data_IF_557057524973
#
_entry.id   IF_557057524973
#
_cell.length_a   1.000
_cell.length_b   1.000
_cell.length_c   1.000
_cell.angle_alpha   90.00
_cell.angle_beta   90.00
_cell.angle_gamma   90.00
#
_symmetry.space_group_name_H-M   'P 1'
#
loop_
_entity.id
_entity.type
_entity.pdbx_description
1 polymer ?
#
# COMPACT_ATOMS: atom_id res chain seq x y z
N UNK A 1 4.27 -24.02 56.48
CA UNK A 1 4.94 -22.28 55.72
C UNK A 1 4.16 -20.96 55.64
N UNK A 2 4.50 -19.85 55.45
CA UNK A 2 3.90 -18.99 55.52
C UNK A 2 4.05 -18.97 53.93
N UNK A 3 3.11 -18.09 53.13
CA UNK A 3 2.41 -17.82 52.04
C UNK A 3 3.87 -16.62 50.89
N UNK A 4 4.66 -16.82 50.53
CA UNK A 4 5.96 -15.54 49.86
C UNK A 4 4.54 -14.30 49.17
N UNK A 5 5.09 -13.73 50.15
CA UNK A 5 4.71 -12.11 49.94
C UNK A 5 5.60 -10.83 49.09
N UNK A 6 5.59 -10.03 49.06
CA UNK A 6 6.38 -9.17 47.47
C UNK A 6 7.64 -8.72 48.57
N UNK A 7 7.17 -8.22 49.72
CA UNK A 7 8.24 -8.03 50.05
C UNK A 7 9.21 -9.03 50.84
N UNK A 8 9.23 -10.04 51.15
CA UNK A 8 10.39 -11.17 51.00
C UNK A 8 11.16 -11.57 49.56
N UNK A 9 10.04 -11.23 48.77
CA UNK A 9 10.81 -11.66 47.30
C UNK A 9 11.78 -10.55 46.78
N UNK A 10 11.25 -9.26 47.19
CA UNK A 10 12.13 -8.14 46.91
C UNK A 10 13.32 -8.14 48.10
N UNK A 11 13.36 -8.70 48.87
CA UNK A 11 14.77 -9.04 49.70
C UNK A 11 15.57 -10.10 49.66
N UNK A 12 15.14 -10.72 48.08
CA UNK A 12 15.93 -11.77 48.06
C UNK A 12 17.28 -11.34 47.71
N UNK A 13 18.57 -12.03 48.17
CA UNK A 13 20.05 -11.79 47.51
C UNK A 13 20.59 -12.74 46.89
N UNK A 14 22.06 -12.43 46.11
CA UNK A 14 22.38 -13.30 45.48
C UNK A 14 22.88 -14.60 46.74
N UNK A 15 23.01 -15.72 46.38
CA UNK A 15 23.41 -17.02 47.42
C UNK A 15 22.73 -16.87 48.36
N UNK A 16 21.32 -16.58 48.41
CA UNK A 16 19.98 -17.21 49.32
C UNK A 16 19.58 -18.50 48.96
N UNK A 17 18.87 -19.31 49.90
CA UNK A 17 18.22 -20.48 49.84
C UNK A 17 17.02 -20.39 49.07
N UNK A 18 16.56 -20.92 48.02
CA UNK A 18 15.72 -21.08 47.14
C UNK A 18 14.48 -20.90 48.02
N UNK A 19 13.29 -19.62 47.86
CA UNK A 19 12.49 -19.69 48.66
C UNK A 19 11.03 -20.16 48.12
N UNK A 20 10.20 -21.23 49.35
CA UNK A 20 9.45 -22.46 48.63
C UNK A 20 8.18 -20.76 48.68
N UNK A 21 7.37 -21.18 47.65
CA UNK A 21 5.77 -20.06 47.36
C UNK A 21 4.84 -20.58 48.49
N UNK A 22 5.21 -21.62 48.63
CA UNK A 22 4.42 -21.67 50.41
C UNK A 22 2.81 -22.03 50.19
N UNK A 23 2.07 -21.92 48.89
CA UNK A 23 0.67 -21.79 47.96
C UNK A 23 1.00 -23.11 46.87
N UNK A 24 1.69 -22.95 46.12
CA UNK A 24 1.91 -24.46 44.94
C UNK A 24 2.82 -25.18 44.96
N UNK A 25 2.78 -26.31 45.37
CA UNK A 25 3.60 -27.07 45.44
C UNK A 25 4.83 -27.38 44.61
N UNK A 26 5.90 -27.27 45.13
CA UNK A 26 7.33 -27.47 44.37
C UNK A 26 7.65 -25.96 43.91
N UNK A 27 6.93 -24.84 43.83
CA UNK A 27 6.85 -23.22 43.11
C UNK A 27 8.48 -22.81 44.83
N UNK A 28 8.62 -22.20 43.90
CA UNK A 28 10.33 -22.00 44.35
C UNK A 28 10.73 -20.42 43.64
N UNK A 29 11.34 -19.47 44.55
CA UNK A 29 12.01 -18.98 44.18
C UNK A 29 13.66 -18.69 43.81
N UNK A 30 14.17 -18.72 43.23
CA UNK A 30 15.61 -19.15 43.31
C UNK A 30 16.09 -17.86 42.91
N UNK A 31 17.42 -17.38 43.80
CA UNK A 31 18.26 -16.08 43.76
C UNK A 31 19.10 -16.01 42.06
N UNK A 32 19.35 -15.12 41.92
CA UNK A 32 20.06 -14.60 40.67
C UNK A 32 20.89 -13.97 41.56
N UNK A 33 21.94 -13.56 40.63
CA UNK A 33 23.21 -12.70 40.28
C UNK A 33 22.51 -11.03 40.90
N UNK A 34 21.70 -10.54 40.48
CA UNK A 34 21.06 -9.33 40.78
C UNK A 34 20.12 -9.60 42.28
N UNK A 35 20.37 -8.86 43.60
CA UNK A 35 19.27 -8.67 43.97
C UNK A 35 17.85 -7.99 43.77
N UNK A 36 16.93 -8.43 44.43
CA UNK A 36 15.73 -7.83 44.18
C UNK A 36 15.17 -8.88 42.64
N UNK A 37 15.76 -9.63 42.28
CA UNK A 37 15.78 -10.44 41.15
C UNK A 37 16.04 -12.03 41.18
N UNK A 38 14.85 -12.68 40.97
CA UNK A 38 14.90 -14.22 41.22
C UNK A 38 13.98 -14.94 39.86
N UNK A 39 14.77 -15.77 39.71
CA UNK A 39 14.31 -16.83 38.75
C UNK A 39 13.23 -17.72 39.26
N UNK A 40 11.69 -17.71 38.91
CA UNK A 40 10.69 -19.01 39.17
C UNK A 40 11.61 -20.25 38.83
N UNK A 41 11.15 -21.49 39.48
CA UNK A 41 10.86 -22.62 39.16
C UNK A 41 10.27 -23.46 39.95
N UNK A 42 9.32 -24.34 39.11
CA UNK A 42 8.39 -25.11 39.45
C UNK A 42 9.64 -27.00 39.40
N UNK A 43 9.47 -27.19 40.50
CA UNK A 43 10.47 -28.38 40.84
C UNK A 43 9.11 -29.41 40.94
N UNK A 44 8.63 -30.67 39.91
CA UNK A 44 8.23 -31.69 39.48
C UNK A 44 8.60 -33.05 39.46
N UNK A 45 7.76 -33.44 39.70
CA UNK A 45 8.34 -35.26 38.89
C UNK A 45 7.79 -35.02 37.67
N UNK A 46 8.49 -35.68 36.57
CA UNK A 46 8.43 -35.96 35.30
C UNK A 46 6.85 -36.78 34.87
N UNK A 47 5.78 -37.36 35.17
CA UNK A 47 4.83 -38.48 35.27
C UNK A 47 5.19 -39.32 33.78
N UNK A 48 6.30 -39.18 32.77
CA UNK A 48 6.76 -39.77 31.55
C UNK A 48 7.90 -40.14 32.17
N UNK A 49 9.36 -39.30 32.26
CA UNK A 49 10.26 -40.10 32.97
C UNK A 49 10.74 -40.55 34.22
N UNK A 50 10.18 -40.22 35.15
CA UNK A 50 9.90 -40.18 36.88
C UNK A 50 10.71 -39.66 37.03
N UNK A 51 11.49 -38.43 36.47
CA UNK A 51 12.65 -38.25 36.89
C UNK A 51 12.75 -36.31 37.75
N UNK A 52 13.10 -36.33 38.74
CA UNK A 52 13.05 -34.50 39.39
C UNK A 52 13.83 -33.41 38.39
N UNK A 53 12.49 -32.80 37.56
CA UNK A 53 12.83 -31.97 36.84
C UNK A 53 12.48 -30.20 37.53
N UNK A 54 13.05 -29.28 37.26
CA UNK A 54 12.74 -27.83 37.06
C UNK A 54 12.34 -27.33 36.78
N UNK A 55 11.03 -26.83 36.10
CA UNK A 55 10.66 -25.68 34.84
C UNK A 55 10.62 -24.17 35.02
N UNK A 56 11.30 -23.73 34.76
CA UNK A 56 11.66 -21.85 34.76
C UNK A 56 10.20 -21.25 34.56
N UNK A 57 9.72 -20.77 35.07
CA UNK A 57 8.45 -20.00 34.74
C UNK A 57 8.67 -18.65 34.82
N UNK A 58 10.16 -18.16 34.47
CA UNK A 58 10.29 -16.72 33.88
C UNK A 58 10.95 -15.78 35.44
N UNK A 59 10.92 -14.67 35.36
CA UNK A 59 11.85 -13.99 36.49
C UNK A 59 11.19 -12.93 37.32
N UNK A 60 11.43 -12.87 38.27
CA UNK A 60 10.58 -11.53 39.44
C UNK A 60 11.57 -10.46 38.92
N UNK A 61 11.30 -8.90 39.02
CA UNK A 61 9.59 -8.66 38.94
C UNK A 61 9.03 -8.53 37.54
N UNK A 62 9.50 -8.88 36.75
CA UNK A 62 8.78 -9.07 35.41
C UNK A 62 7.63 -10.08 35.01
N UNK A 63 7.79 -11.21 35.91
CA UNK A 63 6.50 -12.00 35.90
C UNK A 63 6.54 -12.13 37.83
N UNK A 64 5.33 -11.86 37.96
CA UNK A 64 4.44 -11.43 39.20
C UNK A 64 4.73 -12.79 40.18
N UNK A 65 4.34 -12.87 41.59
CA UNK A 65 4.23 -14.29 42.41
C UNK A 65 3.31 -14.51 41.77
N UNK A 66 1.76 -13.81 41.68
CA UNK A 66 0.75 -14.46 41.04
C UNK A 66 0.70 -14.71 39.26
N UNK A 67 1.47 -13.95 38.70
CA UNK A 67 1.55 -14.89 37.64
C UNK A 67 2.44 -16.22 37.46
N UNK A 68 3.72 -16.36 38.25
CA UNK A 68 4.17 -17.26 38.59
C UNK A 68 3.76 -18.38 39.21
N UNK A 69 2.54 -18.12 40.27
CA UNK A 69 1.66 -19.28 40.56
C UNK A 69 0.69 -19.33 39.83
N UNK A 70 -0.27 -18.72 38.54
CA UNK A 70 -0.66 -19.05 37.54
C UNK A 70 0.41 -19.95 36.79
N UNK A 71 1.33 -19.92 35.75
CA UNK A 71 2.03 -20.66 35.31
C UNK A 71 2.40 -22.36 35.83
N UNK A 72 2.65 -22.08 37.08
CA UNK A 72 2.84 -23.38 38.14
C UNK A 72 1.44 -24.25 38.13
N UNK A 73 0.61 -23.54 38.19
CA UNK A 73 -0.85 -24.57 38.58
C UNK A 73 -1.50 -24.67 37.20
N UNK A 74 -0.91 -24.25 36.19
CA UNK A 74 -1.47 -24.89 34.42
C UNK A 74 -0.15 -25.76 34.08
N UNK A 75 0.74 -25.59 34.59
CA UNK A 75 2.02 -26.85 34.63
C UNK A 75 1.56 -27.74 35.86
N UNK A 76 0.99 -27.91 36.64
CA UNK A 76 0.21 -28.94 37.74
C UNK A 76 -0.45 -29.66 37.19
N UNK A 77 -1.71 -28.88 36.30
CA UNK A 77 -2.81 -29.63 36.26
C UNK A 77 -2.49 -30.41 34.60
N UNK A 78 -1.19 -29.94 33.97
CA UNK A 78 -0.36 -30.49 32.84
C UNK A 78 0.03 -32.61 33.49
N UNK A 79 0.60 -31.85 34.65
CA UNK A 79 1.12 -32.99 35.19
C UNK A 79 0.22 -34.18 35.82
N UNK A 80 -0.86 -33.52 36.60
CA UNK A 80 -2.22 -34.35 37.04
C UNK A 80 -2.74 -35.16 35.53
N UNK A 81 -2.53 -34.52 34.35
CA UNK A 81 -3.11 -35.70 32.90
C UNK A 81 -1.88 -36.65 32.62
N UNK A 82 -0.88 -37.01 33.54
CA UNK A 82 0.07 -37.15 33.07
C UNK A 82 1.08 -36.72 31.85
N UNK A 83 1.20 -35.46 31.59
CA UNK A 83 1.64 -34.51 30.75
C UNK A 83 2.80 -34.05 31.50
N UNK A 84 4.49 -34.26 30.62
CA UNK A 84 5.42 -33.65 31.12
C UNK A 84 5.39 -32.35 30.81
N UNK A 85 5.40 -30.92 31.45
CA UNK A 85 5.18 -29.32 31.23
C UNK A 85 6.24 -29.29 30.08
N UNK A 86 7.58 -29.67 30.67
CA UNK A 86 8.90 -29.38 29.91
C UNK A 86 8.59 -29.84 28.50
N UNK A 87 8.20 -31.24 28.49
CA UNK A 87 7.99 -32.33 27.41
C UNK A 87 7.36 -31.34 26.13
N UNK A 88 6.00 -31.04 26.82
CA UNK A 88 5.25 -30.66 26.08
C UNK A 88 5.38 -29.23 25.07
N UNK A 89 5.81 -28.13 26.12
CA UNK A 89 6.46 -27.11 25.66
C UNK A 89 7.89 -27.00 24.66
N UNK A 90 8.05 -28.40 24.75
CA UNK A 90 9.69 -28.17 23.88
C UNK A 90 9.07 -28.86 22.37
N UNK A 91 7.87 -29.39 22.44
CA UNK A 91 7.04 -30.63 21.65
C UNK A 91 6.47 -29.29 20.67
N UNK A 92 5.79 -28.53 21.29
CA UNK A 92 4.92 -27.40 20.41
C UNK A 92 6.10 -26.48 19.86
N UNK A 93 7.35 -26.32 20.28
CA UNK A 93 8.08 -25.23 20.01
C UNK A 93 8.73 -26.20 18.57
N UNK A 94 8.92 -27.23 18.85
CA UNK A 94 9.31 -27.91 18.13
C UNK A 94 8.36 -28.38 16.73
N UNK A 95 7.20 -28.80 17.31
CA UNK A 95 5.94 -28.43 16.25
C UNK A 95 6.21 -27.36 15.10
N UNK A 96 5.82 -26.01 15.74
CA UNK A 96 6.01 -25.26 15.28
C UNK A 96 7.43 -24.42 14.51
N UNK A 97 8.81 -25.36 14.57
CA UNK A 97 9.68 -25.22 13.80
C UNK A 97 9.70 -25.70 12.85
N UNK A 98 9.08 -27.18 12.87
CA UNK A 98 9.17 -28.19 11.88
C UNK A 98 7.91 -26.95 10.39
N UNK A 99 7.03 -26.81 11.49
CA UNK A 99 6.30 -26.08 10.23
C UNK A 99 6.65 -24.89 9.54
N UNK A 100 7.09 -24.29 10.18
CA UNK A 100 8.53 -23.05 9.76
C UNK A 100 9.48 -23.73 8.53
N UNK A 101 9.75 -25.07 8.74
CA UNK A 101 11.36 -25.62 8.24
C UNK A 101 10.69 -25.89 6.81
N UNK A 102 9.20 -26.32 6.99
CA UNK A 102 8.63 -26.86 5.42
C UNK A 102 8.34 -26.15 4.55
N UNK A 103 8.27 -24.73 4.95
CA UNK A 103 7.44 -23.47 4.69
C UNK A 103 7.92 -23.01 2.90
N UNK A 104 7.06 -22.99 1.72
CA UNK A 104 7.76 -22.65 0.45
C UNK A 104 7.60 -21.55 0.40
N UNK A 105 8.03 -20.81 -0.32
CA UNK A 105 8.43 -19.66 -0.78
C UNK A 105 6.42 -19.10 -1.27
N UNK A 106 5.91 -20.45 -2.13
CA UNK A 106 4.35 -19.51 -2.66
C UNK A 106 3.80 -20.15 -1.48
N UNK A 107 3.72 -21.03 -0.47
CA UNK A 107 2.98 -20.65 0.94
C UNK A 107 2.72 -19.66 1.38
N UNK A 108 4.13 -19.26 1.83
CA UNK A 108 4.46 -18.31 2.63
C UNK A 108 4.05 -16.42 1.87
N UNK A 109 4.11 -16.73 0.59
CA UNK A 109 3.68 -15.79 -0.66
C UNK A 109 1.85 -15.59 -0.37
N UNK A 110 1.26 -16.40 -0.07
CA UNK A 110 0.00 -16.80 -0.07
C UNK A 110 -0.38 -16.31 1.54
N UNK A 111 0.30 -16.55 2.53
CA UNK A 111 0.43 -16.44 3.50
C UNK A 111 0.17 -15.02 4.08
N UNK A 112 1.37 -13.93 3.33
CA UNK A 112 1.44 -12.41 3.32
C UNK A 112 0.48 -11.74 2.71
N UNK A 113 0.06 -12.38 1.50
CA UNK A 113 -0.90 -11.67 0.70
C UNK A 113 -2.12 -11.63 1.31
N UNK A 114 -2.69 -12.87 2.28
CA UNK A 114 -3.79 -12.63 3.07
C UNK A 114 -3.66 -12.22 4.23
N UNK A 115 -3.10 -12.10 4.61
CA UNK A 115 -2.80 -10.86 5.93
C UNK A 115 -2.45 -9.60 5.72
N UNK A 116 -1.67 -9.14 4.48
CA UNK A 116 -1.90 -7.80 4.23
C UNK A 116 -2.98 -7.15 3.10
N UNK A 117 -4.00 -7.87 2.63
CA UNK A 117 -5.04 -7.81 2.12
C UNK A 117 -6.05 -7.11 2.29
N UNK A 118 -6.19 -6.92 3.93
CA UNK A 118 -6.65 -6.03 4.72
C UNK A 118 -6.45 -4.45 5.15
N UNK A 119 -5.19 -4.40 4.71
CA UNK A 119 -4.43 -3.27 4.98
C UNK A 119 -4.60 -2.58 3.69
N UNK A 120 -4.72 -3.34 2.00
CA UNK A 120 -4.57 -2.38 0.80
C UNK A 120 -6.24 -2.25 0.33
N UNK A 121 -6.09 -0.67 0.36
CA UNK A 121 -6.94 -0.12 0.22
C UNK A 121 -8.20 -0.36 -1.50
N UNK A 122 -7.32 -1.11 -2.08
CA UNK A 122 -7.49 -1.41 -4.06
C UNK A 122 -7.13 -2.56 -4.46
N UNK A 123 -8.39 -3.00 -4.73
CA UNK A 123 -8.70 -4.49 -5.24
C UNK A 123 -8.24 -4.85 -6.17
N UNK A 124 -7.67 -3.77 -7.45
CA UNK A 124 -6.72 -4.60 -8.59
C UNK A 124 -5.05 -4.25 -8.03
N UNK A 125 -4.98 -3.73 -6.93
CA UNK A 125 -3.62 -3.67 -6.29
C UNK A 125 -3.06 -5.12 -5.47
N UNK A 126 -4.09 -5.51 -4.51
CA UNK A 126 -4.29 -6.59 -4.10
C UNK A 126 -4.23 -8.12 -4.86
N UNK A 127 -5.05 -8.12 -6.14
CA UNK A 127 -4.91 -9.34 -7.37
C UNK A 127 -3.53 -9.09 -7.94
N UNK A 128 -3.04 -7.70 -8.64
CA UNK A 128 -1.44 -7.82 -9.11
C UNK A 128 -0.46 -8.05 -8.17
N UNK A 129 -0.63 -8.23 -6.84
CA UNK A 129 0.45 -8.36 -6.34
C UNK A 129 0.88 -9.52 -6.11
N UNK A 130 -0.64 -10.56 -5.81
CA UNK A 130 0.00 -12.24 -5.96
C UNK A 130 -0.02 -12.49 -7.33
N UNK A 131 -0.82 -11.83 -8.14
CA UNK A 131 -0.60 -12.71 -10.14
C UNK A 131 0.89 -11.81 -10.53
N UNK A 132 1.35 -11.13 -10.14
CA UNK A 132 2.67 -11.13 -10.64
C UNK A 132 4.10 -12.00 -9.62
N UNK A 133 3.65 -12.61 -8.65
CA UNK A 133 4.66 -13.82 -8.06
C UNK A 133 4.52 -14.89 -8.82
N UNK A 134 3.16 -15.27 -9.07
CA UNK A 134 2.63 -16.67 -10.01
C UNK A 134 3.46 -16.27 -11.43
N UNK A 135 3.42 -14.97 -11.95
CA UNK A 135 4.00 -15.11 -13.12
C UNK A 135 5.26 -15.04 -13.67
N UNK A 136 6.08 -14.72 -12.13
CA UNK A 136 7.29 -14.21 -12.45
C UNK A 136 8.06 -15.13 -11.64
N UNK A 137 7.85 -15.25 -10.27
CA UNK A 137 8.37 -16.01 -9.32
C UNK A 137 8.20 -17.40 -9.02
N UNK A 138 6.93 -17.81 -8.97
CA UNK A 138 6.92 -19.30 -8.76
C UNK A 138 7.04 -20.43 -9.44
N UNK A 139 6.79 -19.98 -10.52
CA UNK A 139 7.67 -20.94 -11.78
C UNK A 139 9.12 -21.13 -11.40
N UNK A 140 10.36 -20.33 -10.62
CA UNK A 140 11.51 -20.31 -10.43
C UNK A 140 11.77 -20.66 -8.99
N UNK A 141 10.73 -20.63 -8.41
CA UNK A 141 11.68 -20.78 -6.84
C UNK A 141 10.51 -20.78 -5.93
N UNK A 142 9.32 -20.84 -6.62
CA UNK A 142 7.87 -21.12 -5.25
C UNK A 142 7.83 -22.42 -4.61
N UNK A 143 7.95 -23.17 -5.11
CA UNK A 143 8.42 -24.60 -4.29
C UNK A 143 9.70 -24.55 -4.20
N UNK A 144 11.00 -24.22 -3.45
CA UNK A 144 11.87 -23.91 -2.71
C UNK A 144 11.36 -23.38 -1.63
N UNK A 145 11.85 -24.24 -0.15
CA UNK A 145 11.51 -23.78 0.84
C UNK A 145 12.57 -22.40 1.40
N UNK A 146 12.03 -21.99 2.24
CA UNK A 146 12.41 -20.65 2.38
C UNK A 146 13.76 -20.24 3.17
N UNK A 147 14.09 -21.48 3.39
CA UNK A 147 15.53 -21.63 4.38
C UNK A 147 16.54 -22.04 3.20
N UNK A 148 16.41 -22.46 2.19
CA UNK A 148 16.92 -22.77 0.92
C UNK A 148 17.06 -21.74 -0.12
N UNK A 149 16.53 -20.64 -0.12
CA UNK A 149 16.27 -19.65 -0.98
C UNK A 149 17.73 -18.92 -0.69
N UNK A 150 18.56 -18.47 -1.40
CA UNK A 150 19.60 -17.57 -1.52
C UNK A 150 19.41 -17.00 -2.12
N UNK A 151 20.93 -15.60 -2.84
CA UNK A 151 20.98 -14.42 -3.45
C UNK A 151 20.92 -14.73 -5.19
N UNK A 152 21.22 -15.64 -5.17
CA UNK A 152 21.26 -16.25 -6.55
C UNK A 152 20.03 -16.81 -7.33
N UNK A 153 19.40 -17.66 -6.49
CA UNK A 153 17.75 -17.66 -6.73
C UNK A 153 16.80 -16.56 -6.97
N UNK A 154 17.27 -15.54 -5.91
CA UNK A 154 16.67 -14.30 -6.36
C UNK A 154 16.79 -13.72 -7.51
N UNK A 155 18.18 -13.28 -7.83
CA UNK A 155 18.80 -12.95 -9.15
C UNK A 155 18.81 -13.56 -10.59
N UNK A 156 18.59 -15.08 -10.66
CA UNK A 156 17.97 -15.73 -11.60
C UNK A 156 16.86 -15.50 -11.63
N UNK A 157 15.62 -15.39 -10.56
CA UNK A 157 14.01 -15.26 -10.91
C UNK A 157 13.96 -14.10 -11.50
N UNK A 158 14.80 -12.59 -11.24
CA UNK A 158 14.87 -11.38 -11.92
C UNK A 158 15.53 -11.16 -13.37
N UNK A 159 16.40 -11.62 -13.50
CA UNK A 159 16.96 -11.65 -14.93
C UNK A 159 16.86 -11.81 -15.85
N UNK A 160 15.63 -12.26 -16.30
CA UNK A 160 14.83 -12.49 -17.65
C UNK A 160 14.28 -10.93 -17.98
N UNK A 161 14.13 -9.99 -16.73
CA UNK A 161 13.41 -9.15 -16.54
C UNK A 161 13.77 -8.23 -16.29
N UNK A 162 15.29 -8.15 -15.73
CA UNK A 162 15.79 -6.91 -14.66
C UNK A 162 16.06 -5.90 -16.15
N UNK A 163 16.20 -6.31 -17.16
CA UNK A 163 16.62 -4.61 -17.80
C UNK A 163 15.59 -4.83 -19.14
N UNK A 164 15.16 -5.51 -19.43
CA UNK A 164 13.86 -5.39 -20.40
C UNK A 164 12.27 -5.00 -19.99
N UNK A 165 11.99 -5.48 -18.87
CA UNK A 165 11.15 -4.39 -17.78
C UNK A 165 10.94 -3.98 -16.67
N UNK A 166 11.64 -3.42 -16.63
CA UNK A 166 12.07 -2.53 -15.56
C UNK A 166 11.60 -2.24 -14.12
N UNK A 167 10.55 -1.43 -14.43
CA UNK A 167 9.44 -1.47 -13.17
C UNK A 167 9.15 -2.66 -12.82
N UNK A 168 8.87 -3.64 -13.91
CA UNK A 168 8.36 -4.96 -13.50
C UNK A 168 9.15 -5.40 -12.51
N UNK A 169 10.23 -5.63 -12.81
CA UNK A 169 10.83 -6.41 -12.18
C UNK A 169 11.67 -5.31 -10.86
N UNK A 170 11.17 -4.35 -10.52
CA UNK A 170 11.90 -3.42 -9.50
C UNK A 170 10.75 -3.70 -8.33
N UNK A 171 9.20 -4.10 -8.63
CA UNK A 171 8.18 -4.67 -8.26
C UNK A 171 8.23 -5.67 -7.24
N UNK A 172 8.62 -6.65 -8.30
CA UNK A 172 9.00 -8.31 -8.33
C UNK A 172 9.84 -8.22 -7.04
N UNK A 173 11.08 -7.56 -7.39
CA UNK A 173 12.19 -7.94 -6.27
C UNK A 173 11.82 -6.86 -5.13
N UNK A 174 10.91 -6.34 -5.22
CA UNK A 174 10.09 -5.70 -3.49
C UNK A 174 8.99 -6.68 -2.83
N UNK A 175 7.76 -7.37 -3.65
CA UNK A 175 7.28 -8.42 -3.36
C UNK A 175 8.06 -9.70 -2.67
N UNK A 176 9.33 -10.27 -3.26
CA UNK A 176 9.93 -10.88 -3.04
C UNK A 176 10.73 -10.34 -1.43
N UNK A 177 11.37 -9.01 -1.10
CA UNK A 177 11.74 -8.62 -0.44
C UNK A 177 10.84 -8.69 1.10
N UNK A 178 9.54 -8.34 0.72
CA UNK A 178 8.58 -8.39 1.92
C UNK A 178 8.33 -9.89 2.24
N UNK A 179 8.15 -10.86 1.61
CA UNK A 179 7.76 -12.08 1.75
C UNK A 179 9.12 -12.67 2.54
N UNK A 180 10.65 -12.40 1.88
CA UNK A 180 11.71 -12.88 2.61
C UNK A 180 11.75 -12.25 4.16
N UNK A 181 11.05 -11.38 4.43
CA UNK A 181 11.43 -10.09 5.73
C UNK A 181 10.28 -10.65 6.35
N UNK A 182 9.12 -10.96 5.83
CA UNK A 182 8.22 -11.63 6.82
C UNK A 182 8.50 -13.14 7.51
N UNK A 183 9.39 -13.98 6.27
CA UNK A 183 10.00 -15.32 6.67
C UNK A 183 10.89 -15.06 8.03
N UNK A 184 11.89 -13.43 7.99
CA UNK A 184 12.99 -13.11 9.02
C UNK A 184 12.42 -12.83 10.40
N UNK A 185 11.28 -12.33 10.50
CA UNK A 185 10.22 -12.14 11.05
C UNK A 185 9.65 -12.79 12.19
N UNK A 186 9.21 -13.86 11.61
CA UNK A 186 9.14 -15.42 12.09
C UNK A 186 10.29 -16.04 12.61
N UNK A 187 11.02 -15.62 12.76
CA UNK A 187 12.75 -16.82 12.69
C UNK A 187 12.86 -17.69 11.71
N UNK A 188 11.92 -17.67 10.87
CA UNK A 188 12.33 -19.01 9.55
C UNK A 188 14.00 -19.07 8.94
N UNK A 189 14.03 -17.84 8.74
CA UNK A 189 15.41 -17.52 8.62
C UNK A 189 15.94 -16.56 8.54
N UNK A 190 17.44 -15.89 9.03
CA UNK A 190 18.19 -15.50 9.79
C UNK A 190 18.04 -13.96 9.02
N UNK A 191 18.21 -13.84 7.93
CA UNK A 191 18.86 -12.52 6.50
C UNK A 191 17.96 -12.91 5.37
N UNK A 192 17.64 -11.44 4.76
CA UNK A 192 16.64 -11.61 3.65
C UNK A 192 17.71 -11.61 2.15
N UNK A 193 18.11 -12.61 1.47
CA UNK A 193 18.91 -12.96 0.27
C UNK A 193 18.67 -11.97 -0.76
N UNK A 194 17.48 -11.17 -0.60
CA UNK A 194 17.15 -9.85 -1.73
C UNK A 194 18.04 -9.04 -1.56
N UNK A 195 18.66 -8.26 -0.30
CA UNK A 195 19.51 -7.48 -0.13
C UNK A 195 20.68 -7.91 -1.00
N UNK A 196 21.46 -8.86 -1.45
CA UNK A 196 22.53 -9.11 -1.86
C UNK A 196 22.34 -9.18 -3.79
N UNK A 197 21.54 -9.77 -3.85
CA UNK A 197 21.17 -9.25 -5.27
C UNK A 197 21.36 -7.97 -6.35
N UNK A 198 21.51 -7.12 -5.74
CA UNK A 198 22.43 -6.12 -6.32
C UNK A 198 23.71 -5.73 -6.84
N UNK A 199 24.13 -6.86 -6.20
CA UNK A 199 25.91 -7.42 -6.07
C UNK A 199 25.90 -8.43 -7.64
N UNK A 200 24.77 -9.23 -8.06
CA UNK A 200 24.29 -10.08 -8.82
C UNK A 200 24.32 -9.47 -10.27
N UNK A 201 23.46 -8.11 -10.38
CA UNK A 201 22.46 -8.00 -11.47
C UNK A 201 23.32 -6.61 -11.74
N UNK A 202 23.11 -6.05 -12.82
CA UNK A 202 23.65 -4.90 -13.46
C UNK A 202 23.09 -3.81 -12.55
N UNK A 203 23.53 -2.57 -12.54
CA UNK A 203 22.57 -1.35 -11.76
C UNK A 203 21.78 -1.00 -12.68
N UNK A 204 20.56 -1.43 -13.01
CA UNK A 204 19.06 -0.45 -13.72
C UNK A 204 19.47 1.50 -13.81
N UNK A 205 19.46 1.48 -15.19
CA UNK A 205 18.98 3.11 -14.78
C UNK A 205 18.32 3.98 -14.28
N UNK A 206 18.40 5.16 -13.62
CA UNK A 206 18.14 5.74 -12.19
C UNK A 206 16.86 6.10 -12.68
N UNK A 207 15.96 6.51 -11.65
CA UNK A 207 14.50 6.35 -11.97
C UNK A 207 14.51 7.62 -12.40
N UNK A 208 15.03 8.54 -12.36
CA UNK A 208 14.85 10.18 -13.03
C UNK A 208 15.19 10.02 -15.31
N UNK A 209 15.89 8.85 -15.54
CA UNK A 209 16.37 8.25 -16.65
C UNK A 209 15.09 7.71 -17.72
N UNK A 210 14.30 6.51 -16.35
CA UNK A 210 13.06 5.75 -16.92
C UNK A 210 11.95 6.36 -16.90
N UNK A 211 11.70 7.32 -16.22
CA UNK A 211 10.20 8.37 -16.15
C UNK A 211 10.22 9.13 -16.86
N UNK A 212 9.97 8.41 -18.55
CA UNK A 212 9.24 9.80 -19.22
C UNK A 212 8.13 9.81 -18.67
N UNK A 213 8.03 11.06 -19.07
CA UNK A 213 7.06 11.74 -18.76
C UNK A 213 6.04 11.50 -19.43
N UNK A 214 4.79 11.64 -19.01
CA UNK A 214 3.44 11.31 -19.71
C UNK A 214 3.14 12.31 -21.22
N UNK A 215 3.11 11.66 -22.44
CA UNK A 215 3.61 13.04 -23.35
C UNK A 215 2.38 13.91 -23.65
N UNK A 216 2.50 15.13 -23.78
CA UNK A 216 1.20 15.94 -23.24
C UNK A 216 0.86 16.93 -24.99
N UNK A 217 0.22 17.33 -25.18
CA UNK A 217 -0.22 17.77 -26.27
C UNK A 217 0.37 19.17 -26.28
N UNK A 218 0.78 19.98 -27.07
CA UNK A 218 1.34 21.52 -26.67
C UNK A 218 -0.12 22.32 -26.61
N UNK A 219 -0.42 23.24 -26.08
CA UNK A 219 -1.70 23.62 -25.10
C UNK A 219 -1.98 24.97 -26.41
N UNK A 220 -1.15 25.42 -27.56
CA UNK A 220 -1.43 26.01 -28.49
C UNK A 220 -2.10 25.83 -29.14
N UNK A 221 -1.98 24.40 -29.66
CA UNK A 221 -2.60 23.13 -30.80
C UNK A 221 -3.87 22.57 -30.16
N UNK A 222 -4.48 22.26 -28.58
CA UNK A 222 -5.34 22.12 -28.06
C UNK A 222 -6.37 22.50 -28.86
N UNK A 223 -6.87 23.83 -29.35
CA UNK A 223 -8.16 24.00 -29.89
C UNK A 223 -8.27 23.28 -31.22
N UNK A 224 -7.37 23.25 -31.86
CA UNK A 224 -7.40 22.43 -33.21
C UNK A 224 -8.04 20.76 -33.27
N UNK A 225 -7.17 20.93 -32.22
CA UNK A 225 -7.39 19.11 -31.37
C UNK A 225 -8.95 19.10 -31.37
N UNK A 226 -9.31 19.60 -30.64
CA UNK A 226 -11.08 19.83 -29.95
C UNK A 226 -12.00 20.23 -30.76
N UNK A 227 -11.88 20.61 -31.83
CA UNK A 227 -12.24 20.82 -33.31
C UNK A 227 -12.57 19.89 -34.15
N UNK A 228 -10.81 19.51 -34.56
CA UNK A 228 -10.99 18.30 -35.61
C UNK A 228 -11.51 17.41 -34.95
N UNK A 229 -11.14 16.16 -33.69
CA UNK A 229 -10.91 14.88 -33.38
C UNK A 229 -12.39 14.68 -32.18
N UNK A 230 -12.28 15.98 -31.74
CA UNK A 230 -13.46 15.67 -30.42
C UNK A 230 -15.15 16.45 -30.99
N UNK A 231 -14.99 17.62 -31.90
CA UNK A 231 -15.84 17.94 -32.28
C UNK A 231 -16.82 18.06 -31.10
N UNK A 232 -18.84 18.25 -31.45
CA UNK A 232 -19.53 18.25 -30.49
C UNK A 232 -19.46 17.28 -29.29
N UNK A 233 -18.75 16.56 -29.12
CA UNK A 233 -18.12 15.60 -27.74
C UNK A 233 -19.66 14.95 -27.83
N UNK A 234 -20.81 14.33 -29.23
CA UNK A 234 -21.38 13.61 -29.12
C UNK A 234 -21.68 11.85 -28.30
N UNK A 235 -20.63 11.53 -28.72
CA UNK A 235 -20.43 9.97 -28.03
C UNK A 235 -19.72 10.34 -26.34
N UNK A 236 -19.88 9.61 -25.30
CA UNK A 236 -19.66 9.79 -24.46
C UNK A 236 -18.04 9.91 -24.01
N UNK A 237 -16.80 8.73 -25.11
CA UNK A 237 -15.46 9.29 -24.71
C UNK A 237 -14.94 10.61 -25.07
N UNK A 238 -15.24 11.20 -26.17
CA UNK A 238 -15.14 12.26 -26.31
C UNK A 238 -15.95 13.65 -25.71
N UNK A 239 -17.00 13.24 -25.05
CA UNK A 239 -17.61 14.02 -23.90
C UNK A 239 -16.48 13.90 -22.78
N UNK A 240 -16.24 12.89 -22.52
CA UNK A 240 -15.59 12.75 -20.99
C UNK A 240 -13.68 13.19 -21.39
N UNK A 241 -13.40 12.79 -22.78
CA UNK A 241 -11.61 13.35 -22.47
C UNK A 241 -12.27 15.31 -23.15
N UNK A 242 -13.09 15.83 -23.73
CA UNK A 242 -13.41 17.36 -23.12
C UNK A 242 -13.35 17.73 -22.20
N UNK A 243 -14.15 17.13 -21.37
CA UNK A 243 -14.42 17.22 -19.72
C UNK A 243 -12.92 17.54 -19.41
N UNK A 244 -12.03 15.62 -19.29
CA UNK A 244 -10.76 16.39 -18.73
C UNK A 244 -10.09 17.22 -19.37
N UNK A 245 -9.95 17.41 -20.60
CA UNK A 245 -9.04 18.77 -20.70
C UNK A 245 -9.12 19.94 -19.88
N UNK A 246 -10.98 20.13 -19.97
CA UNK A 246 -11.58 21.28 -20.01
C UNK A 246 -11.14 21.74 -18.15
N UNK A 247 -11.30 20.68 -17.27
CA UNK A 247 -10.94 20.93 -16.07
C UNK A 247 -9.86 20.01 -15.11
N UNK A 248 -9.18 19.97 -16.44
CA UNK A 248 -7.52 19.49 -15.94
C UNK A 248 -7.75 18.38 -15.02
N UNK A 249 -8.65 17.60 -14.51
CA UNK A 249 -8.51 16.77 -13.34
C UNK A 249 -8.13 15.11 -13.91
N UNK A 250 -8.08 14.04 -13.24
CA UNK A 250 -7.63 13.01 -13.60
C UNK A 250 -8.57 12.09 -14.46
N UNK A 251 -7.80 11.30 -15.36
CA UNK A 251 -9.01 10.36 -16.08
C UNK A 251 -9.74 10.03 -15.28
N UNK A 252 -9.16 9.28 -14.17
CA UNK A 252 -9.63 8.36 -12.72
C UNK A 252 -10.89 8.94 -12.25
N UNK A 253 -10.45 10.13 -11.85
CA UNK A 253 -11.44 11.17 -11.48
C UNK A 253 -12.91 11.99 -12.03
N UNK A 254 -12.79 11.87 -13.60
CA UNK A 254 -13.51 12.04 -14.36
C UNK A 254 -14.60 10.87 -14.62
N UNK A 255 -13.73 9.55 -15.02
CA UNK A 255 -14.94 8.52 -15.28
C UNK A 255 -15.50 7.99 -14.06
N UNK A 256 -15.56 8.45 -13.13
CA UNK A 256 -15.89 8.19 -12.22
C UNK A 256 -17.29 8.99 -11.36
N UNK A 257 -17.03 10.42 -12.45
CA UNK A 257 -17.69 11.45 -11.71
C UNK A 257 -19.39 10.94 -11.39
N UNK A 258 -19.54 11.56 -10.38
CA UNK A 258 -21.67 11.36 -10.33
C UNK A 258 -22.06 12.56 -9.98
N UNK A 259 -23.10 12.70 -10.37
CA UNK A 259 -24.30 14.00 -10.46
C UNK A 259 -24.41 14.51 -9.46
N UNK A 260 -24.28 13.48 -7.98
CA UNK A 260 -24.84 13.84 -6.89
C UNK A 260 -23.23 14.31 -6.27
N UNK A 261 -22.16 14.44 -6.99
CA UNK A 261 -20.92 15.52 -6.84
C UNK A 261 -20.91 16.70 -7.38
N UNK A 262 -22.21 17.42 -7.99
CA UNK A 262 -22.21 18.66 -8.87
C UNK A 262 -23.13 19.17 -7.92
N UNK A 263 -22.70 20.83 -7.44
CA UNK A 263 -23.48 21.35 -7.69
C UNK A 263 -23.40 22.48 -8.65
N UNK A 264 -24.62 22.37 -9.29
CA UNK A 264 -24.86 23.17 -10.84
C UNK A 264 -24.66 24.51 -10.39
N UNK A 265 -25.65 25.08 -9.45
CA UNK A 265 -26.19 26.11 -8.84
C UNK A 265 -24.37 27.37 -8.35
N UNK A 266 -24.21 26.59 -7.68
CA UNK A 266 -22.51 26.96 -7.21
C UNK A 266 -21.75 26.89 -8.12
N UNK A 267 -22.02 26.65 -9.27
CA UNK A 267 -20.33 26.09 -10.31
C UNK A 267 -19.30 25.14 -9.74
N UNK A 268 -19.71 24.35 -9.08
CA UNK A 268 -18.42 23.39 -8.75
C UNK A 268 -18.76 21.84 -8.37
N UNK A 269 -17.78 21.56 -8.71
CA UNK A 269 -17.82 19.86 -8.58
C UNK A 269 -16.68 19.23 -7.69
N UNK A 270 -17.35 18.54 -6.64
CA UNK A 270 -16.45 18.17 -5.16
C UNK A 270 -16.61 16.60 -5.36
N UNK A 271 -14.91 16.71 -5.37
CA UNK A 271 -14.57 14.85 -5.85
C UNK A 271 -14.31 14.77 -3.98
N UNK A 272 -14.80 13.46 -3.83
CA UNK A 272 -14.51 13.14 -2.26
C UNK A 272 -13.23 12.53 -1.85
N UNK A 273 -12.21 12.82 -1.19
CA UNK A 273 -10.93 12.43 -0.28
C UNK A 273 -10.51 10.93 -0.71
N UNK A 274 -11.61 9.82 -0.43
CA UNK A 274 -12.09 8.61 -1.18
C UNK A 274 -11.70 7.92 -2.58
N UNK A 275 -11.91 9.24 -3.11
CA UNK A 275 -11.65 8.97 -4.62
C UNK A 275 -10.46 9.45 -5.13
N UNK A 276 -9.73 10.74 -4.38
CA UNK A 276 -8.56 11.27 -4.50
C UNK A 276 -7.28 10.33 -4.32
N UNK A 277 -6.41 10.92 -5.05
CA UNK A 277 -4.85 10.08 -5.19
C UNK A 277 -4.28 10.40 -3.62
N UNK A 278 -4.30 11.70 -3.43
CA UNK A 278 -4.15 12.27 -2.12
C UNK A 278 -4.73 12.37 -1.15
N UNK A 279 -5.66 12.03 -0.98
CA UNK A 279 -6.31 11.68 0.06
C UNK A 279 -7.12 12.79 0.71
N UNK A 280 -7.63 13.58 0.29
CA UNK A 280 -7.81 15.37 0.23
C UNK A 280 -9.22 15.51 -1.12
N UNK A 281 -10.21 16.35 -0.48
CA UNK A 281 -11.18 16.15 -1.13
C UNK A 281 -10.89 17.41 -2.12
N UNK A 282 -11.16 17.59 -3.40
CA UNK A 282 -10.70 18.86 -4.34
C UNK A 282 -12.37 19.04 -5.09
N UNK A 283 -11.79 20.40 -4.89
CA UNK A 283 -13.65 21.41 -5.57
C UNK A 283 -12.62 21.80 -6.79
N UNK A 284 -13.57 21.50 -8.03
CA UNK A 284 -13.33 21.63 -9.02
C UNK A 284 -14.13 23.14 -9.59
N UNK A 285 -13.88 24.33 -9.72
CA UNK A 285 -14.76 25.35 -10.13
C UNK A 285 -15.46 24.57 -11.84
N UNK A 286 -16.76 24.88 -11.86
CA UNK A 286 -17.58 24.77 -13.35
C UNK A 286 -16.89 25.99 -14.44
N UNK A 287 -16.21 26.32 -15.57
CA UNK A 287 -16.44 26.79 -16.11
C UNK A 287 -17.69 27.25 -17.68
N UNK A 288 -18.04 28.06 -18.06
CA UNK A 288 -19.01 27.79 -18.99
C UNK A 288 -19.06 26.97 -19.89
N UNK A 289 -18.02 26.51 -20.57
CA UNK A 289 -18.16 25.24 -21.58
C UNK A 289 -18.08 23.90 -20.91
N UNK A 290 -17.64 24.05 -19.37
CA UNK A 290 -17.68 22.68 -19.06
C UNK A 290 -19.19 22.67 -18.48
N UNK A 291 -20.01 23.15 -17.89
CA UNK A 291 -21.65 23.56 -18.00
C UNK A 291 -21.97 23.06 -19.09
N UNK A 292 -22.15 23.84 -20.22
CA UNK A 292 -22.51 23.32 -21.55
C UNK A 292 -22.63 21.73 -21.89
N UNK A 293 -21.58 21.21 -21.47
CA UNK A 293 -20.93 19.80 -22.13
C UNK A 293 -22.34 18.66 -20.93
N UNK A 294 -21.73 19.76 -19.33
CA UNK A 294 -22.83 18.38 -18.61
C UNK A 294 -24.20 19.02 -18.89
N UNK A 295 -24.66 19.88 -19.63
CA UNK A 295 -25.80 19.94 -19.67
C UNK A 295 -26.32 18.94 -21.13
N UNK A 296 -25.82 18.73 -21.64
CA UNK A 296 -25.59 17.91 -22.81
C UNK A 296 -25.24 16.31 -22.15
N UNK A 297 -24.60 16.34 -21.67
CA UNK A 297 -24.52 14.69 -20.42
C UNK A 297 -25.89 13.95 -19.67
N UNK A 298 -26.60 15.27 -19.22
CA UNK A 298 -27.42 15.51 -18.26
C UNK A 298 -28.96 14.84 -19.10
N UNK A 299 -29.01 14.99 -20.97
CA UNK A 299 -30.03 14.83 -21.75
C UNK A 299 -29.98 13.34 -21.65
N UNK A 300 -28.75 12.62 -21.36
CA UNK A 300 -28.75 11.34 -21.85
C UNK A 300 -28.95 10.01 -21.16
N UNK A 301 -29.61 8.63 -21.31
CA UNK A 301 -29.70 7.98 -20.00
C UNK A 301 -28.39 7.71 -19.52
N UNK A 302 -28.77 8.17 -17.84
CA UNK A 302 -27.45 7.29 -16.94
C UNK A 302 -28.14 6.43 -16.37
N UNK A 303 -27.47 5.48 -16.03
CA UNK A 303 -27.54 4.19 -15.00
C UNK A 303 -26.48 4.51 -13.94
N UNK A 304 -26.76 4.12 -12.82
CA UNK A 304 -25.86 4.37 -11.15
C UNK A 304 -25.59 5.73 -11.16
N UNK A 305 -25.99 6.79 -11.04
CA UNK A 305 -25.80 8.10 -11.53
C UNK A 305 -23.94 8.64 -11.89
N UNK A 306 -23.77 8.02 -12.74
CA UNK A 306 -22.78 8.50 -13.64
C UNK A 306 -22.56 9.42 -14.93
N UNK A 307 -22.18 10.39 -14.53
CA UNK A 307 -21.81 11.43 -15.90
C UNK A 307 -21.41 10.73 -17.19
N UNK A 308 -20.46 10.21 -16.87
CA UNK A 308 -20.19 9.38 -18.16
C UNK A 308 -20.31 7.78 -18.42
N UNK A 309 -21.66 7.60 -18.59
CA UNK A 309 -21.68 5.98 -18.55
C UNK A 309 -20.97 5.40 -19.48
N UNK A 310 -20.86 4.47 -19.31
CA UNK A 310 -20.60 3.39 -20.68
C UNK A 310 -21.50 2.83 -21.15
N UNK A 311 -21.77 3.14 -22.83
CA UNK A 311 -22.83 3.40 -23.43
C UNK A 311 -23.61 1.69 -23.87
N UNK A 312 -22.75 0.40 -23.71
CA UNK A 312 -22.94 -0.70 -23.92
C UNK A 312 -23.21 -1.23 -22.47
N UNK A 313 -22.38 -1.33 -21.60
CA UNK A 313 -22.10 -1.94 -19.77
C UNK A 313 -22.97 -0.97 -19.04
N UNK A 314 -23.38 0.20 -19.16
CA UNK A 314 -23.78 1.54 -18.08
C UNK A 314 -22.87 1.53 -17.02
N UNK A 315 -21.96 0.56 -16.86
CA UNK A 315 -21.19 1.59 -15.49
C UNK A 315 -20.06 2.15 -15.93
N UNK A 316 -18.99 2.08 -15.32
CA UNK A 316 -17.82 3.04 -15.47
C UNK A 316 -16.61 2.98 -16.78
N UNK A 317 -16.46 3.86 -17.52
CA UNK A 317 -15.79 3.59 -18.70
C UNK A 317 -14.46 2.59 -18.33
N UNK A 318 -13.67 1.62 -19.22
CA UNK A 318 -12.58 1.59 -18.90
C UNK A 318 -11.40 2.28 -18.83
N UNK A 319 -10.07 2.24 -18.30
CA UNK A 319 -8.92 3.06 -18.05
C UNK A 319 -8.57 2.99 -19.16
N UNK A 320 -8.47 2.38 -20.32
CA UNK A 320 -8.43 2.49 -21.65
C UNK A 320 -9.24 3.35 -22.90
N UNK A 321 -10.59 3.56 -22.20
CA UNK A 321 -11.08 4.28 -22.92
C UNK A 321 -10.43 6.03 -23.74
N UNK A 322 -9.96 6.28 -22.86
CA UNK A 322 -9.34 7.83 -23.05
C UNK A 322 -7.87 7.00 -24.13
N UNK A 323 -7.05 6.36 -23.63
CA UNK A 323 -5.68 5.92 -24.45
C UNK A 323 -6.50 5.51 -25.53
N UNK A 324 -7.49 4.88 -26.01
CA UNK A 324 -7.73 3.95 -27.02
C UNK A 324 -8.22 5.33 -28.10
N UNK A 325 -8.72 5.71 -27.94
CA UNK A 325 -9.64 7.61 -28.49
C UNK A 325 -7.99 8.02 -28.84
N UNK A 326 -7.34 8.47 -28.16
CA UNK A 326 -6.06 9.58 -28.68
C UNK A 326 -5.22 8.86 -29.37
N UNK A 327 -4.93 7.69 -29.18
CA UNK A 327 -3.90 6.77 -30.28
C UNK A 327 -4.67 6.03 -31.33
N UNK A 328 -6.01 6.52 -31.88
CA UNK A 328 -6.80 5.88 -32.91
C UNK A 328 -6.71 7.41 -33.58
N UNK A 329 -6.71 8.36 -33.04
CA UNK A 329 -6.76 10.25 -33.39
C UNK A 329 -5.46 10.13 -33.65
N UNK A 330 -3.96 9.78 -33.18
CA UNK A 330 -2.76 10.17 -33.75
C UNK A 330 -2.90 11.51 -32.99
N UNK A 331 -3.14 11.54 -31.70
CA UNK A 331 -3.09 12.82 -31.11
C UNK A 331 -1.71 13.25 -30.84
N UNK A 332 -1.36 14.68 -31.26
CA UNK A 332 0.11 15.25 -31.46
C UNK A 332 0.70 15.39 -29.97
N UNK A 333 1.77 14.77 -29.89
CA UNK A 333 2.69 15.45 -28.79
C UNK A 333 3.94 15.70 -29.07
N UNK A 334 4.11 16.68 -27.48
CA UNK A 334 6.04 16.69 -27.42
C UNK A 334 6.76 16.02 -27.39
N UNK A 335 6.33 14.54 -27.54
CA UNK A 335 7.27 13.28 -27.31
C UNK A 335 7.14 12.26 -28.81
N UNK A 336 8.59 12.83 -29.43
CA UNK A 336 8.29 12.34 -30.86
C UNK A 336 8.19 10.53 -30.97
N UNK A 337 7.42 10.07 -32.02
CA UNK A 337 6.79 8.67 -31.96
C UNK A 337 5.89 8.33 -30.97
N UNK A 338 5.57 9.15 -30.04
CA UNK A 338 4.56 9.36 -29.19
C UNK A 338 3.32 10.17 -29.17
N UNK A 339 1.80 9.36 -28.77
CA UNK A 339 0.52 10.12 -29.18
C UNK A 339 0.42 10.64 -27.51
N UNK A 340 -0.27 11.77 -27.47
CA UNK A 340 -0.74 12.52 -26.40
C UNK A 340 -1.37 11.03 -25.59
N UNK A 341 -1.22 11.28 -24.28
CA UNK A 341 -2.19 11.15 -22.98
C UNK A 341 -3.22 11.54 -22.31
N UNK A 342 -4.22 11.08 -22.17
CA UNK A 342 -5.37 11.72 -20.58
C UNK A 342 -4.77 12.86 -19.43
N UNK A 343 -3.14 12.10 -19.22
CA UNK A 343 -2.45 13.00 -18.48
C UNK A 343 -1.79 13.87 -18.39
N UNK A 344 -1.44 13.78 -19.82
CA UNK A 344 -0.26 14.63 -20.72
C UNK A 344 -1.19 16.28 -20.58
N UNK A 345 -2.24 16.19 -20.74
CA UNK A 345 -3.65 17.51 -20.74
C UNK A 345 -3.04 18.08 -19.65
N UNK A 346 -2.72 17.87 -18.32
CA UNK A 346 -2.51 18.26 -17.40
C UNK A 346 -1.14 18.99 -17.38
N UNK A 347 -0.08 18.58 -18.15
CA UNK A 347 0.81 19.08 -18.58
C UNK A 347 1.00 20.37 -19.07
N UNK A 348 -0.04 20.32 -20.25
CA UNK A 348 -0.54 21.04 -21.16
C UNK A 348 -1.20 22.04 -20.46
N UNK A 349 -2.26 22.01 -19.46
CA UNK A 349 -2.86 23.28 -18.63
C UNK A 349 -1.37 23.96 -17.57
N UNK A 350 -0.88 23.29 -17.42
CA UNK A 350 0.46 23.74 -16.47
C UNK A 350 1.15 24.86 -17.42
N UNK A 351 1.92 24.19 -18.69
CA UNK A 351 2.51 24.95 -19.50
C UNK A 351 1.38 26.41 -19.80
N UNK A 352 0.08 26.01 -20.13
CA UNK A 352 -0.58 27.24 -20.47
C UNK A 352 -0.83 28.46 -18.95
N UNK A 353 -0.70 27.98 -18.44
CA UNK A 353 -0.95 28.33 -16.76
C UNK A 353 0.44 29.64 -16.78
N UNK A 354 1.27 28.99 -16.56
CA UNK A 354 2.83 29.79 -16.46
C UNK A 354 2.87 30.54 -17.73
N UNK A 355 2.74 30.07 -19.11
CA UNK A 355 2.61 31.18 -19.73
C UNK A 355 1.90 32.23 -20.31
N UNK A 356 0.59 32.30 -19.50
CA UNK A 356 -0.49 33.46 -19.57
C UNK A 356 -0.42 34.19 -18.15
N UNK A 357 0.88 34.07 -17.33
CA UNK A 357 1.34 34.83 -16.11
C UNK A 357 0.20 34.22 -14.93
N UNK A 358 -0.61 32.90 -14.29
CA UNK A 358 -1.33 32.29 -13.79
C UNK A 358 -0.35 31.94 -12.81
N UNK A 359 -0.51 32.69 -11.21
CA UNK A 359 0.41 32.06 -10.55
C UNK A 359 0.74 30.67 -9.89
N UNK A 360 1.73 30.54 -9.63
CA UNK A 360 1.91 28.37 -10.01
C UNK A 360 0.80 28.05 -9.08
N UNK A 361 0.74 28.29 -7.85
CA UNK A 361 -0.01 27.75 -6.93
C UNK A 361 -1.76 27.45 -7.43
N UNK A 362 -1.72 27.87 -7.83
CA UNK A 362 -3.00 27.58 -8.68
C UNK A 362 -3.59 26.72 -9.54
N UNK A 363 -2.33 26.67 -10.36
CA UNK A 363 -2.42 25.25 -11.04
C UNK A 363 -2.22 24.66 -10.04
N UNK A 364 -1.02 24.16 -9.57
CA UNK A 364 -0.93 23.22 -8.83
C UNK A 364 -1.99 22.72 -7.85
N UNK A 365 -2.95 23.27 -7.68
CA UNK A 365 -4.33 23.33 -6.91
C UNK A 365 -4.92 23.26 -7.65
N UNK A 366 -5.62 23.34 -8.73
CA UNK A 366 -6.03 22.62 -9.95
C UNK A 366 -5.98 21.59 -10.06
N UNK A 367 -4.94 21.20 -10.23
CA UNK A 367 -4.26 19.84 -10.16
C UNK A 367 -4.29 18.96 -8.99
N UNK A 368 -4.78 19.32 -7.91
CA UNK A 368 -4.26 18.42 -6.80
C UNK A 368 -3.42 17.65 -6.30
N UNK A 369 -1.89 18.68 -6.89
CA UNK A 369 -0.54 18.39 -6.05
C UNK A 369 -0.68 18.47 -4.64
N UNK A 370 0.16 17.15 -4.54
CA UNK A 370 0.49 17.71 -3.29
C UNK A 370 2.06 18.69 -2.76
N UNK A 371 1.53 19.69 -2.50
CA UNK A 371 2.34 20.19 -1.84
C UNK A 371 3.77 19.71 -0.95
N UNK A 372 4.75 19.47 -1.86
CA UNK A 372 5.87 18.45 -1.08
C UNK A 372 6.68 19.05 0.39
N UNK A 373 6.60 20.61 0.24
CA UNK A 373 7.02 21.24 1.48
C UNK A 373 5.66 20.94 2.63
N UNK A 374 6.21 20.37 3.60
CA UNK A 374 5.15 20.66 4.74
C UNK A 374 5.14 21.69 5.71
N UNK A 375 5.81 22.77 5.80
CA UNK A 375 5.89 23.87 6.35
C UNK A 375 4.80 24.81 5.39
N UNK A 376 5.46 25.36 3.77
CA UNK A 376 4.58 26.00 2.93
C UNK A 376 2.92 25.31 2.88
N UNK A 377 2.36 23.68 2.69
CA UNK A 377 1.16 23.21 3.13
C UNK A 377 0.89 23.66 4.14
N UNK A 378 1.51 24.11 5.34
CA UNK A 378 0.76 24.74 6.79
C UNK A 378 0.28 26.12 6.62
N UNK A 379 0.60 26.82 5.77
CA UNK A 379 0.42 28.38 4.93
C UNK A 379 -0.52 28.39 4.70
N UNK A 380 -1.30 27.16 4.04
CA UNK A 380 -2.45 27.20 2.86
C UNK A 380 -3.37 26.53 3.43
N UNK A 381 -4.06 27.44 3.81
CA UNK A 381 -5.39 27.37 4.48
C UNK A 381 -7.33 27.30 3.75
N UNK A 382 -6.41 27.50 2.58
CA UNK A 382 -7.99 27.41 1.68
C UNK A 382 -7.61 26.87 0.44
N UNK A 383 -8.68 26.53 -0.71
CA UNK A 383 -8.14 25.75 -1.81
C UNK A 383 -8.35 26.69 -3.07
N UNK A 384 -8.38 28.05 -2.71
CA UNK A 384 -8.35 29.09 -3.70
C UNK A 384 -9.23 29.08 -4.38
N UNK A 385 -10.78 28.72 -4.17
CA UNK A 385 -11.74 28.05 -5.01
C UNK A 385 -11.81 29.38 -6.21
N UNK A 386 -12.36 30.91 -5.69
CA UNK A 386 -12.74 32.12 -6.33
C UNK A 386 -11.77 32.49 -7.25
N UNK A 387 -10.13 32.34 -6.58
CA UNK A 387 -9.20 33.06 -7.38
C UNK A 387 -8.85 31.48 -9.04
N UNK A 388 -9.49 30.69 -8.57
CA UNK A 388 -9.25 29.74 -9.65
C UNK A 388 -10.20 29.48 -10.47
N UNK A 389 -11.45 30.26 -10.34
CA UNK A 389 -12.49 30.48 -11.08
C UNK A 389 -12.04 31.13 -12.62
N UNK A 390 -11.67 32.03 -12.04
CA UNK A 390 -10.97 32.85 -13.35
C UNK A 390 -10.36 32.42 -13.97
N UNK A 391 -9.29 31.72 -13.46
CA UNK A 391 -8.05 30.84 -14.33
C UNK A 391 -8.86 29.34 -15.35
N UNK A 392 -9.61 28.92 -14.60
CA UNK A 392 -10.25 27.62 -15.44
C UNK A 392 -11.65 28.40 -16.47
N UNK A 393 -12.10 29.45 -16.20
CA UNK A 393 -13.23 29.76 -17.03
C UNK A 393 -11.58 30.11 -18.63
N UNK A 394 -11.03 30.60 -18.28
CA UNK A 394 -9.80 31.19 -19.36
C UNK A 394 -9.57 30.21 -19.99
N UNK A 395 -9.00 29.11 -19.12
CA UNK A 395 -8.20 28.18 -19.75
C UNK A 395 -9.34 27.46 -20.64
N UNK A 396 -10.68 27.22 -20.65
CA UNK A 396 -11.53 26.46 -21.03
C UNK A 396 -12.15 27.33 -22.23
N UNK A 397 -12.20 28.39 -22.35
CA UNK A 397 -12.33 29.35 -23.13
C UNK A 397 -11.38 29.43 -24.67
N UNK A 398 -9.74 28.78 -23.68
CA UNK A 398 -8.90 28.90 -24.78
C UNK A 398 -9.55 27.75 -25.14
N UNK A 399 -9.44 26.14 -24.56
CA UNK A 399 -9.36 24.94 -25.29
C UNK A 399 -10.83 25.06 -26.31
N UNK A 400 -11.66 25.80 -26.34
CA UNK A 400 -12.88 25.79 -27.04
C UNK A 400 -12.80 27.02 -28.38
N UNK A 401 -11.52 27.69 -28.31
CA UNK A 401 -11.88 28.82 -29.15
C UNK A 401 -11.65 27.80 -30.86
N UNK A 402 -12.21 28.48 -31.82
CA UNK A 402 -12.05 28.30 -33.40
C UNK A 402 -10.50 29.16 -33.41
N UNK A 403 -9.69 28.76 -33.98
CA UNK A 403 -8.61 29.53 -34.39
C UNK A 403 -9.00 29.41 -36.00
N UNK A 404 -9.73 30.08 -36.57
CA UNK A 404 -9.32 30.52 -38.11
C UNK A 404 -8.00 30.09 -38.70
N UNK A 405 -8.06 29.28 -39.28
CA UNK A 405 -5.98 28.67 -39.57
C UNK A 405 -5.84 29.89 -40.81
#
# INVERSE_FOLDING_TARGET
MDMLRDVTAKAIKPNDKPIPDGTVTGLRLHPTKTKARGAWKLRFVSPETGDRRDMGLGIYPDVTINEARRLANQARSQIALRIDPISARTSEKKAAQIEANILTFEDAAQKVHTNSKAGWKNGKHQAQWITTLRTYVFPNMGHKLLSEIDVNDVAETLRPIWLTKIETASRVKQRIHHVMEWACAQQIIVGNPVNGVQHLLPKQPSASIRVQNFPAMPWRIIPNFVEKDIGDANNVSRALLLFVILTAVRSGEARKAQWSEFDLKQRIWTIPANRMKAQVMHRVPLSGPVLKLLEKQQQKPSKRDLVFPSTRAGGELTDMALTSFLRKHRAVSDTLGRSATAHGFRSSFRDWASENGYPRDYAERALAHKIKNSVEASYHRTDLLEKRRSMMEDWAIHVISEKKV
#
